data_IF_952065016633
#
_entry.id   IF_952065016633
#
_cell.length_a   1.000
_cell.length_b   1.000
_cell.length_c   1.000
_cell.angle_alpha   90.00
_cell.angle_beta   90.00
_cell.angle_gamma   90.00
#
_symmetry.space_group_name_H-M   'P 1'
#
loop_
_entity.id
_entity.type
_entity.pdbx_description
1 polymer ?
#
# COMPACT_ATOMS: atom_id res chain seq x y z
N UNK A 1 -71.55 18.95 59.04
CA UNK A 1 -70.01 19.51 58.44
C UNK A 1 -69.00 17.94 58.88
N UNK A 2 -68.88 17.56 57.87
CA UNK A 2 -67.34 16.54 58.27
C UNK A 2 -66.85 16.61 56.44
N UNK A 3 -65.90 17.22 55.82
CA UNK A 3 -65.81 16.63 54.57
C UNK A 3 -63.95 16.53 54.86
N UNK A 4 -64.26 14.91 54.43
CA UNK A 4 -62.80 14.41 54.16
C UNK A 4 -62.25 14.61 52.41
N UNK A 5 -61.15 15.49 52.37
CA UNK A 5 -60.29 15.89 51.66
C UNK A 5 -59.02 14.80 51.33
N UNK A 6 -59.20 14.11 50.28
CA UNK A 6 -58.04 12.68 50.02
C UNK A 6 -56.54 13.32 49.50
N UNK A 7 -55.50 13.44 49.81
CA UNK A 7 -54.23 13.84 49.33
C UNK A 7 -54.12 12.81 48.00
N UNK A 8 -54.12 13.31 46.82
CA UNK A 8 -53.47 12.73 45.49
C UNK A 8 -51.56 12.67 45.63
N UNK A 9 -51.03 11.26 46.21
CA UNK A 9 -50.41 11.28 45.79
C UNK A 9 -49.65 10.97 44.51
N UNK A 10 -49.08 12.25 44.28
CA UNK A 10 -48.17 12.13 42.36
C UNK A 10 -46.96 11.32 42.33
N UNK A 11 -46.96 10.06 41.96
CA UNK A 11 -45.77 9.18 42.27
C UNK A 11 -44.80 9.87 41.02
N UNK A 12 -43.45 10.38 41.21
CA UNK A 12 -42.57 10.86 39.98
C UNK A 12 -41.95 9.75 39.46
N UNK A 13 -42.14 9.42 38.38
CA UNK A 13 -41.60 8.56 37.31
C UNK A 13 -40.32 8.92 36.91
N UNK A 14 -39.65 8.49 37.57
CA UNK A 14 -37.95 9.12 36.79
C UNK A 14 -38.01 8.01 35.92
N UNK A 15 -37.68 8.52 34.70
CA UNK A 15 -37.24 8.18 33.33
C UNK A 15 -35.73 7.93 33.28
N UNK A 16 -35.08 7.29 33.71
CA UNK A 16 -33.74 6.86 33.64
C UNK A 16 -33.87 6.65 31.96
N UNK A 17 -33.32 7.82 31.28
CA UNK A 17 -32.90 7.55 30.20
C UNK A 17 -31.37 7.56 29.87
N UNK A 18 -30.97 6.12 29.71
CA UNK A 18 -30.22 5.69 29.16
C UNK A 18 -29.59 6.08 28.22
N UNK A 19 -28.60 7.40 27.98
CA UNK A 19 -28.33 7.94 26.65
C UNK A 19 -26.94 6.64 26.20
N UNK A 20 -27.86 5.74 25.69
CA UNK A 20 -26.62 4.76 24.75
C UNK A 20 -25.90 5.74 23.72
N UNK A 21 -25.06 6.68 24.32
CA UNK A 21 -23.91 7.07 23.93
C UNK A 21 -23.40 5.56 22.57
N UNK A 22 -23.80 5.99 21.61
CA UNK A 22 -23.11 5.03 20.07
C UNK A 22 -21.63 5.73 20.54
N UNK A 23 -21.23 5.19 21.04
CA UNK A 23 -19.29 5.13 20.49
C UNK A 23 -19.22 4.09 19.32
N UNK A 24 -19.22 5.14 18.29
CA UNK A 24 -18.50 5.10 17.18
C UNK A 24 -17.17 4.28 17.53
N UNK A 25 -17.12 2.65 17.25
CA UNK A 25 -15.80 2.45 17.54
C UNK A 25 -14.90 2.55 16.40
N UNK A 26 -14.66 3.94 16.36
CA UNK A 26 -13.05 4.46 15.71
C UNK A 26 -12.11 3.93 16.10
N UNK A 27 -11.23 2.54 16.48
CA UNK A 27 -9.56 1.64 16.20
C UNK A 27 -10.26 0.29 15.55
N UNK A 28 -9.94 1.23 14.07
CA UNK A 28 -9.44 0.30 13.22
C UNK A 28 -7.86 -0.02 13.33
N UNK A 29 -7.78 -1.11 14.10
CA UNK A 29 -6.56 -1.30 14.03
C UNK A 29 -5.27 -0.76 13.76
N UNK A 30 -4.06 0.22 14.29
CA UNK A 30 -3.46 0.90 14.11
C UNK A 30 -3.13 1.99 12.95
N UNK A 31 -3.86 2.98 13.75
CA UNK A 31 -3.62 4.08 13.40
C UNK A 31 -2.35 4.90 14.44
N UNK A 32 -1.51 4.31 14.39
CA UNK A 32 -0.12 4.18 15.10
C UNK A 32 0.55 5.45 15.33
N UNK A 33 1.22 6.14 15.90
CA UNK A 33 1.53 7.40 16.56
C UNK A 33 2.28 7.99 15.17
N UNK A 34 3.05 6.73 14.50
CA UNK A 34 4.12 6.52 13.19
C UNK A 34 3.66 7.42 12.31
N UNK A 35 1.63 7.10 11.81
CA UNK A 35 1.39 7.57 10.77
C UNK A 35 0.34 8.94 10.82
N UNK A 36 0.41 9.67 11.86
CA UNK A 36 0.44 10.63 11.97
C UNK A 36 2.24 11.72 12.06
N UNK A 37 2.99 11.07 11.96
CA UNK A 37 4.39 11.40 12.14
C UNK A 37 4.51 11.44 10.63
N UNK A 38 4.83 10.89 9.74
CA UNK A 38 4.81 10.81 8.36
C UNK A 38 4.17 11.55 7.79
N UNK A 39 2.80 11.54 7.85
CA UNK A 39 1.68 12.74 7.15
C UNK A 39 2.13 13.47 7.57
N UNK A 40 2.61 14.55 8.88
CA UNK A 40 2.66 15.70 9.47
C UNK A 40 3.96 15.99 8.73
N UNK A 41 5.28 15.14 8.30
CA UNK A 41 6.11 15.55 7.84
C UNK A 41 5.98 15.58 6.14
N UNK A 42 5.23 14.91 5.69
CA UNK A 42 5.03 14.99 4.19
C UNK A 42 4.21 16.16 4.17
N UNK A 43 3.25 16.76 5.15
CA UNK A 43 2.82 17.97 5.02
C UNK A 43 3.58 18.66 4.57
N UNK A 44 4.64 19.08 5.55
CA UNK A 44 5.77 19.98 5.05
C UNK A 44 6.61 20.14 3.88
N UNK A 45 6.72 18.99 2.93
CA UNK A 45 7.39 18.87 2.04
C UNK A 45 6.41 18.78 0.48
N UNK A 46 5.24 18.45 0.91
CA UNK A 46 4.44 18.26 -0.83
C UNK A 46 3.64 19.76 -0.97
N UNK A 47 3.97 19.70 -2.25
CA UNK A 47 3.88 21.05 -3.28
C UNK A 47 1.88 20.77 -3.45
N UNK A 48 1.34 19.54 -3.43
CA UNK A 48 0.16 19.38 -3.27
C UNK A 48 -0.44 18.68 -2.32
N UNK A 49 -0.68 19.24 -1.31
CA UNK A 49 -1.64 18.27 -0.14
C UNK A 49 -3.03 17.70 -0.40
N UNK A 50 -3.60 18.23 -1.80
CA UNK A 50 -4.88 17.72 -2.22
C UNK A 50 -4.76 15.95 -2.48
N UNK A 51 -3.57 15.57 -2.72
CA UNK A 51 -3.30 14.64 -3.01
C UNK A 51 -3.59 13.17 -2.09
N UNK A 52 -4.14 12.24 -2.18
CA UNK A 52 -4.51 10.99 -1.26
C UNK A 52 -3.66 10.32 -0.83
N UNK A 53 -3.04 10.48 -0.29
CA UNK A 53 -1.72 9.84 0.16
C UNK A 53 -1.97 8.57 1.21
N UNK A 54 -3.14 8.56 1.52
CA UNK A 54 -3.41 7.37 2.32
C UNK A 54 -3.59 6.14 1.37
N UNK A 55 -4.27 6.41 -0.56
CA UNK A 55 -4.67 5.69 -1.73
C UNK A 55 -3.04 5.44 -1.79
N UNK A 56 -2.20 5.99 -2.05
CA UNK A 56 -0.91 5.18 -2.85
C UNK A 56 -0.41 4.01 -2.55
N UNK A 57 -0.52 3.32 -3.32
CA UNK A 57 0.31 1.87 -3.65
C UNK A 57 1.42 1.69 -4.40
N UNK A 58 2.27 0.51 -3.90
CA UNK A 58 1.85 -0.43 -3.63
C UNK A 58 2.31 -0.14 -1.88
N UNK A 59 1.38 -0.97 -0.96
CA UNK A 59 1.60 -0.39 0.51
C UNK A 59 0.73 -1.61 0.97
N UNK A 60 1.41 -2.72 2.02
CA UNK A 60 0.31 -3.45 2.57
C UNK A 60 -1.39 -2.93 3.66
N UNK A 61 -2.18 -3.56 2.93
CA UNK A 61 -3.60 -2.73 3.62
C UNK A 61 -3.96 -4.30 3.68
N UNK A 62 -4.29 -4.40 5.47
CA UNK A 62 -5.52 -5.32 6.14
C UNK A 62 -7.19 -4.98 5.23
N UNK A 63 -7.38 -5.74 4.91
CA UNK A 63 -9.37 -6.34 4.69
C UNK A 63 -9.32 -5.76 6.48
N UNK A 64 -10.53 -4.93 6.46
CA UNK A 64 -11.94 -5.25 7.50
C UNK A 64 -13.00 -5.84 7.33
N UNK A 65 -13.35 -5.68 6.36
CA UNK A 65 -14.72 -6.67 6.06
C UNK A 65 -14.60 -8.02 6.36
N UNK A 66 -16.13 -9.04 6.63
CA UNK A 66 -15.78 -10.16 6.65
C UNK A 66 -16.62 -10.65 5.80
N UNK A 67 -16.38 -10.42 4.40
CA UNK A 67 -17.17 -10.81 3.11
C UNK A 67 -16.53 -12.41 3.06
N UNK A 68 -17.77 -13.31 2.48
CA UNK A 68 -17.80 -14.87 2.21
C UNK A 68 -15.95 -14.93 1.19
N UNK A 69 -15.30 -15.44 1.63
CA UNK A 69 -14.10 -16.00 0.43
C UNK A 69 -14.15 -17.17 -0.13
N UNK A 70 -13.33 -17.35 -1.24
CA UNK A 70 -13.07 -18.73 -1.73
C UNK A 70 -12.00 -18.60 -2.20
N UNK A 71 -11.73 -20.33 -1.86
CA UNK A 71 -10.44 -20.55 -2.60
C UNK A 71 -10.26 -22.55 -2.93
N UNK A 72 -9.97 -22.00 -4.15
CA UNK A 72 -9.22 -23.30 -5.34
C UNK A 72 -8.32 -24.23 -4.19
N UNK A 73 -8.41 -25.35 -4.30
CA UNK A 73 -8.00 -26.27 -3.98
C UNK A 73 -6.98 -26.10 -4.99
N UNK A 74 -5.40 -26.13 -4.69
CA UNK A 74 -3.77 -25.81 -5.52
C UNK A 74 -2.96 -26.69 -5.07
N UNK A 75 -3.40 -27.71 -3.85
CA UNK A 75 -2.37 -28.36 -3.09
C UNK A 75 -2.28 -29.67 -2.55
N UNK A 76 -3.81 -30.04 -3.15
CA UNK A 76 -4.46 -31.53 -2.61
C UNK A 76 -4.76 -32.03 -1.17
N UNK A 77 -4.97 -30.42 -0.57
CA UNK A 77 -5.53 -30.60 0.79
C UNK A 77 -6.76 -31.54 0.99
N UNK A 78 -7.61 -31.59 -0.14
CA UNK A 78 -9.26 -31.90 0.32
C UNK A 78 -9.54 -32.02 1.74
N UNK A 79 -10.61 -32.19 1.78
CA UNK A 79 -11.12 -32.25 3.21
C UNK A 79 -10.39 -32.19 4.33
N UNK A 80 -9.18 -32.45 4.23
CA UNK A 80 -8.31 -32.34 5.30
C UNK A 80 -7.84 -31.07 5.82
N UNK A 81 -8.59 -29.96 5.19
CA UNK A 81 -7.87 -29.01 5.02
C UNK A 81 -9.26 -28.11 6.38
N UNK A 82 -10.28 -29.39 6.71
CA UNK A 82 -11.30 -28.57 7.63
C UNK A 82 -10.82 -29.26 8.79
N UNK A 83 -9.76 -29.62 9.40
CA UNK A 83 -8.51 -30.22 10.40
C UNK A 83 -7.66 -29.73 10.04
N UNK A 84 -6.77 -29.27 9.01
CA UNK A 84 -5.45 -28.83 9.41
C UNK A 84 -5.39 -27.12 8.81
N UNK A 85 -6.59 -26.46 8.54
CA UNK A 85 -6.53 -25.26 7.87
C UNK A 85 -6.12 -25.62 6.37
N UNK A 86 -6.47 -24.22 5.71
CA UNK A 86 -5.95 -23.96 4.58
C UNK A 86 -4.23 -23.40 4.23
N UNK A 87 -3.56 -24.47 4.43
CA UNK A 87 -2.32 -24.28 4.76
C UNK A 87 -1.84 -23.74 2.60
N UNK A 88 -0.73 -22.77 3.63
CA UNK A 88 0.55 -22.44 2.54
C UNK A 88 1.35 -23.30 1.69
N UNK A 89 1.50 -23.19 0.92
CA UNK A 89 2.86 -24.14 0.02
C UNK A 89 3.77 -23.47 0.89
N UNK A 90 4.53 -23.48 1.39
CA UNK A 90 5.64 -23.25 2.69
C UNK A 90 6.00 -23.82 3.54
N UNK A 91 4.28 -25.13 3.77
CA UNK A 91 4.42 -26.30 4.70
C UNK A 91 5.12 -27.07 4.34
N UNK A 92 5.72 -27.75 3.08
CA UNK A 92 6.58 -28.36 2.67
C UNK A 92 8.02 -28.37 2.58
N UNK A 93 8.24 -27.35 2.62
CA UNK A 93 9.64 -26.82 3.04
C UNK A 93 9.86 -26.30 4.60
N UNK A 94 11.84 -26.16 4.69
CA UNK A 94 12.31 -25.81 5.75
C UNK A 94 11.97 -24.23 5.78
N UNK A 95 12.01 -23.88 7.18
CA UNK A 95 11.72 -22.09 7.63
C UNK A 95 12.36 -21.35 6.40
N UNK A 96 13.76 -21.53 6.38
CA UNK A 96 15.06 -20.90 5.98
C UNK A 96 14.34 -20.67 4.55
N UNK A 97 14.07 -21.13 3.73
CA UNK A 97 13.12 -21.30 2.43
C UNK A 97 11.96 -20.20 2.48
N UNK A 98 11.33 -20.21 3.32
CA UNK A 98 9.98 -19.57 3.46
C UNK A 98 10.17 -18.15 2.80
N UNK A 99 9.19 -17.67 1.76
CA UNK A 99 8.93 -16.33 1.12
C UNK A 99 8.24 -15.65 1.93
N UNK A 100 8.42 -14.51 2.44
CA UNK A 100 7.24 -13.36 3.14
C UNK A 100 7.04 -12.59 2.36
N UNK A 101 7.03 -12.11 0.80
CA UNK A 101 6.90 -11.33 -0.07
C UNK A 101 5.42 -10.96 -0.25
N UNK A 102 4.38 -10.59 0.27
CA UNK A 102 3.02 -10.44 0.59
C UNK A 102 2.66 -10.31 -1.49
N UNK A 103 3.62 -8.78 -2.01
CA UNK A 103 3.17 -7.91 -3.54
C UNK A 103 4.00 -9.33 -4.13
N UNK A 104 4.78 -9.88 -4.26
CA UNK A 104 5.55 -11.33 -5.34
C UNK A 104 5.46 -11.94 -5.20
N UNK A 105 4.25 -12.41 -4.19
CA UNK A 105 3.79 -13.87 -4.08
C UNK A 105 2.33 -14.36 -5.26
N UNK A 106 2.18 -13.90 -5.87
CA UNK A 106 0.88 -13.92 -6.79
C UNK A 106 0.87 -15.60 -7.72
N UNK A 107 -0.40 -15.74 -7.52
CA UNK A 107 -0.80 -16.96 -8.32
C UNK A 107 -0.11 -18.18 -8.20
N UNK A 108 0.68 -18.69 -7.07
CA UNK A 108 1.29 -19.72 -6.90
C UNK A 108 2.41 -20.04 -6.58
N UNK A 109 3.28 -19.23 -6.30
CA UNK A 109 4.83 -19.41 -6.02
C UNK A 109 4.69 -20.05 -4.62
N UNK A 110 5.73 -21.34 -5.29
CA UNK A 110 6.12 -22.33 -4.02
C UNK A 110 7.02 -21.43 -2.95
N UNK A 111 7.14 -22.18 -2.04
CA UNK A 111 7.45 -21.98 -0.79
C UNK A 111 6.84 -20.45 0.19
N UNK A 112 5.40 -20.30 -0.39
CA UNK A 112 4.99 -18.54 -0.09
C UNK A 112 4.70 -19.14 1.61
N UNK A 113 4.66 -18.29 2.35
CA UNK A 113 3.74 -18.42 3.70
C UNK A 113 2.45 -17.71 3.43
N UNK A 114 1.58 -16.99 2.46
CA UNK A 114 0.44 -17.20 2.09
C UNK A 114 -0.41 -18.31 1.57
N UNK A 115 -1.37 -18.36 2.13
CA UNK A 115 -2.84 -18.93 1.55
C UNK A 115 -3.64 -17.99 0.57
N UNK A 116 -3.35 -17.91 -0.60
CA UNK A 116 -4.67 -16.97 -1.73
C UNK A 116 -5.61 -17.55 -1.77
N UNK A 117 -6.76 -16.44 -1.47
CA UNK A 117 -8.00 -16.97 -1.66
C UNK A 117 -8.82 -15.74 -1.93
N UNK A 118 -9.86 -15.47 -2.84
CA UNK A 118 -10.76 -14.24 -3.89
C UNK A 118 -12.17 -14.22 -2.81
N UNK A 119 -12.36 -13.01 -3.42
CA UNK A 119 -14.03 -12.28 -3.00
C UNK A 119 -14.81 -13.30 -4.27
N UNK A 120 -14.08 -13.44 -5.49
CA UNK A 120 -15.03 -13.81 -6.54
C UNK A 120 -15.04 -15.16 -6.75
N UNK A 121 -16.08 -16.31 -6.58
CA UNK A 121 -16.38 -17.60 -6.58
C UNK A 121 -15.70 -18.25 -7.71
N UNK A 122 -15.96 -16.90 -9.30
CA UNK A 122 -15.63 -17.82 -10.60
C UNK A 122 -14.05 -17.64 -10.98
N UNK A 123 -13.21 -16.72 -9.85
CA UNK A 123 -11.83 -17.24 -10.04
C UNK A 123 -11.31 -18.41 -9.04
N UNK A 124 -12.12 -18.16 -7.99
CA UNK A 124 -11.68 -19.76 -7.09
C UNK A 124 -12.04 -20.69 -7.91
N UNK A 125 -12.91 -21.19 -8.52
CA UNK A 125 -13.62 -22.58 -9.43
C UNK A 125 -12.43 -22.57 -10.82
N UNK A 126 -12.29 -21.36 -11.30
CA UNK A 126 -11.08 -21.52 -12.30
C UNK A 126 -9.57 -22.13 -11.57
N UNK A 127 -9.06 -22.07 -10.38
CA UNK A 127 -8.15 -22.45 -9.97
C UNK A 127 -8.50 -23.64 -8.69
N UNK A 128 -9.50 -23.81 -8.58
CA UNK A 128 -10.01 -25.43 -7.98
C UNK A 128 -9.03 -27.13 -9.20
N UNK A 129 -8.30 -27.63 -8.88
CA UNK A 129 -7.60 -28.94 -9.05
C UNK A 129 -8.88 -29.85 -8.20
N UNK A 130 -9.29 -29.89 -7.58
CA UNK A 130 -10.12 -30.86 -6.53
C UNK A 130 -11.65 -30.45 -5.41
N UNK A 131 -11.28 -29.17 -4.84
CA UNK A 131 -12.07 -28.97 -4.34
C UNK A 131 -12.21 -27.19 -4.22
N UNK A 132 -13.47 -26.52 -4.06
CA UNK A 132 -14.01 -25.26 -3.99
C UNK A 132 -14.41 -25.06 -2.52
N UNK A 133 -13.09 -24.77 -1.81
CA UNK A 133 -13.60 -23.96 -0.41
C UNK A 133 -14.66 -22.81 -0.28
N UNK A 134 -15.33 -22.46 0.70
CA UNK A 134 -16.08 -21.50 1.02
C UNK A 134 -15.92 -21.57 2.93
N UNK A 135 -15.62 -19.84 2.99
CA UNK A 135 -15.51 -19.89 3.95
C UNK A 135 -15.68 -18.09 4.90
N UNK A 136 -15.06 -17.97 6.03
CA UNK A 136 -15.11 -16.54 6.38
C UNK A 136 -14.11 -16.46 7.04
N UNK A 137 -13.17 -15.64 7.67
CA UNK A 137 -11.79 -15.28 8.48
C UNK A 137 -11.77 -13.95 8.28
N UNK A 138 -11.56 -13.07 9.59
CA UNK A 138 -10.93 -11.73 9.19
C UNK A 138 -9.46 -11.61 9.58
N UNK A 139 -9.20 -10.54 9.22
CA UNK A 139 -8.27 -10.22 8.32
C UNK A 139 -7.63 -10.65 6.86
N UNK A 140 -6.32 -10.80 6.61
CA UNK A 140 -6.10 -11.01 5.29
C UNK A 140 -5.61 -9.47 4.50
N UNK A 141 -4.59 -9.88 3.62
CA UNK A 141 -4.07 -9.53 2.70
C UNK A 141 -4.98 -8.17 1.77
N UNK A 142 -5.60 -7.13 1.74
CA UNK A 142 -6.53 -7.01 0.70
C UNK A 142 -5.24 -6.72 -0.94
N UNK A 143 -5.16 -7.55 -1.36
CA UNK A 143 -4.33 -7.34 -2.85
C UNK A 143 -4.61 -6.02 -3.88
N UNK A 144 -6.23 -6.09 -4.05
CA UNK A 144 -6.87 -4.37 -4.52
C UNK A 144 -6.16 -3.71 -4.27
N UNK A 145 -6.43 -3.13 -2.90
CA UNK A 145 -6.29 -2.33 -1.90
C UNK A 145 -4.88 -1.70 -1.69
N UNK A 146 -4.26 -2.72 -1.74
CA UNK A 146 -2.57 -3.09 -1.67
C UNK A 146 -1.68 -2.51 -2.72
N UNK A 147 -2.20 -2.80 -4.09
CA UNK A 147 -1.66 -2.66 -5.33
C UNK A 147 -1.08 -3.84 -5.95
N UNK A 148 -1.61 -4.83 -5.19
CA UNK A 148 -1.28 -6.29 -6.34
C UNK A 148 -1.33 -6.37 -7.16
N UNK A 149 -0.94 -7.66 -7.78
CA UNK A 149 -0.37 -7.39 -9.23
C UNK A 149 -2.12 -7.85 -10.00
N UNK A 150 -2.72 -8.62 -9.37
CA UNK A 150 -3.81 -8.72 -10.48
C UNK A 150 -5.28 -8.45 -9.63
N UNK A 151 -5.47 -6.82 -10.16
CA UNK A 151 -6.56 -6.70 -8.91
C UNK A 151 -7.64 -7.21 -9.52
N UNK A 152 -8.54 -7.59 -10.59
CA UNK A 152 -9.48 -8.44 -11.29
C UNK A 152 -9.75 -9.57 -10.38
N UNK A 153 -8.65 -10.48 -9.63
CA UNK A 153 -8.94 -11.46 -8.93
C UNK A 153 -9.30 -11.07 -7.42
N UNK A 154 -9.43 -10.00 -6.51
CA UNK A 154 -10.31 -9.26 -6.08
C UNK A 154 -9.35 -10.36 -4.59
N UNK A 155 -8.25 -10.99 -4.62
CA UNK A 155 -7.22 -11.96 -3.94
C UNK A 155 -7.04 -11.00 -2.71
N UNK A 156 -7.59 -11.52 -1.45
CA UNK A 156 -7.01 -11.71 0.02
C UNK A 156 -5.90 -12.52 0.34
N UNK A 157 -5.03 -12.29 0.39
CA UNK A 157 -3.69 -13.16 1.03
C UNK A 157 -3.62 -13.61 2.41
N UNK A 158 -4.04 -14.65 2.97
CA UNK A 158 -3.50 -15.29 4.17
C UNK A 158 -2.19 -15.51 4.47
N UNK A 159 -1.35 -14.65 5.79
CA UNK A 159 0.27 -15.32 5.63
C UNK A 159 -0.27 -16.36 7.29
N UNK A 160 0.34 -17.45 6.99
CA UNK A 160 -0.09 -18.33 7.73
C UNK A 160 -1.46 -19.69 7.57
N UNK A 161 -1.91 -18.89 6.33
CA UNK A 161 -3.11 -19.42 6.39
C UNK A 161 -4.65 -19.27 6.79
N UNK A 162 -5.49 -20.19 6.97
CA UNK A 162 -6.71 -19.90 7.42
C UNK A 162 -6.60 -21.54 8.11
N UNK A 163 -7.15 -21.35 9.49
CA UNK A 163 -7.37 -22.52 10.49
C UNK A 163 -8.90 -22.98 9.70
N UNK A 164 -9.24 -24.58 9.78
CA UNK A 164 -9.85 -24.99 9.47
C UNK A 164 -11.43 -25.03 9.77
N UNK A 165 -11.31 -24.32 11.42
CA UNK A 165 -13.02 -24.17 12.14
C UNK A 165 -13.63 -22.77 11.00
N UNK A 166 -12.98 -22.04 9.94
CA UNK A 166 -13.01 -20.96 9.52
C UNK A 166 -13.80 -21.33 8.44
N UNK A 167 -13.61 -22.50 7.89
CA UNK A 167 -13.92 -23.42 6.38
C UNK A 167 -15.16 -23.73 6.55
N UNK A 168 -16.50 -23.16 6.19
CA UNK A 168 -18.00 -23.83 6.07
C UNK A 168 -17.77 -24.73 5.12
N UNK A 169 -17.54 -25.34 3.97
CA UNK A 169 -18.01 -25.82 3.30
C UNK A 169 -16.81 -26.12 2.05
N UNK A 170 -16.62 -27.51 1.76
CA UNK A 170 -16.10 -27.83 0.46
C UNK A 170 -16.67 -28.59 -0.71
N UNK A 171 -16.60 -28.00 -1.75
CA UNK A 171 -17.66 -28.52 -2.70
C UNK A 171 -16.47 -28.95 -4.39
N UNK A 172 -16.68 -30.32 -4.65
CA UNK A 172 -16.65 -30.91 -5.32
C UNK A 172 -16.51 -30.04 -6.89
N UNK A 173 -15.83 -30.18 -8.22
CA UNK A 173 -15.63 -29.47 -8.98
C UNK A 173 -16.63 -29.83 -10.12
N UNK A 174 -17.18 -30.59 -10.22
CA UNK A 174 -18.19 -31.26 -11.23
C UNK A 174 -19.56 -30.27 -10.38
N UNK A 175 -19.46 -29.13 -11.20
CA UNK A 175 -20.30 -27.78 -10.70
C UNK A 175 -20.29 -27.12 -10.37
N UNK A 176 -19.56 -27.97 -9.00
CA UNK A 176 -19.38 -26.88 -7.50
C UNK A 176 -20.83 -27.10 -6.95
N UNK A 177 -21.24 -28.34 -7.14
CA UNK A 177 -22.64 -28.51 -6.13
C UNK A 177 -22.89 -29.94 -5.04
N UNK A 178 -22.11 -30.58 -5.25
CA UNK A 178 -21.63 -31.23 -4.42
C UNK A 178 -20.62 -31.28 -3.24
N UNK A 179 -21.32 -30.45 -2.30
CA UNK A 179 -20.83 -29.84 -1.17
C UNK A 179 -20.47 -30.76 0.02
N UNK A 180 -19.10 -30.61 1.11
CA UNK A 180 -19.58 -31.76 2.18
C UNK A 180 -19.56 -30.04 2.96
N UNK A 181 -20.13 -30.51 4.56
CA UNK A 181 -20.03 -29.35 5.24
C UNK A 181 -19.14 -29.69 6.37
N UNK A 182 -18.15 -28.46 6.65
CA UNK A 182 -17.14 -28.95 7.94
C UNK A 182 -17.96 -28.43 9.07
N UNK A 183 -18.28 -30.21 9.41
CA UNK A 183 -18.83 -30.15 11.32
C UNK A 183 -17.85 -29.47 12.49
N UNK A 184 -16.92 -28.86 11.59
CA UNK A 184 -16.12 -28.08 13.01
C UNK A 184 -16.25 -26.34 12.79
N UNK A 185 -17.14 -26.12 11.50
CA UNK A 185 -17.05 -24.56 11.44
C UNK A 185 -17.78 -23.94 12.36
N UNK A 186 -16.63 -22.88 12.45
CA UNK A 186 -17.47 -21.60 13.48
C UNK A 186 -17.44 -20.13 12.75
N UNK A 187 -18.59 -19.53 12.92
CA UNK A 187 -18.77 -18.19 12.34
C UNK A 187 -17.52 -17.08 13.11
N UNK A 188 -16.78 -16.82 12.35
CA UNK A 188 -15.98 -15.38 13.22
C UNK A 188 -16.83 -14.98 13.70
N UNK A 189 -16.13 -14.23 14.97
CA UNK A 189 -16.48 -12.86 15.54
C UNK A 189 -15.91 -11.37 14.87
N UNK A 190 -14.61 -11.44 14.27
CA UNK A 190 -14.23 -10.39 13.88
C UNK A 190 -12.98 -9.57 15.16
N UNK A 191 -13.24 -10.51 16.36
CA UNK A 191 -12.32 -10.07 17.60
C UNK A 191 -11.20 -11.25 17.30
N UNK A 192 -11.15 -12.10 16.17
CA UNK A 192 -9.44 -12.96 16.13
C UNK A 192 -8.62 -12.27 15.66
N UNK A 193 -7.57 -12.82 16.50
CA UNK A 193 -6.00 -11.78 16.14
C UNK A 193 -5.45 -12.80 14.36
N UNK A 194 -4.45 -12.00 14.01
CA UNK A 194 -3.73 -12.84 13.04
C UNK A 194 -3.23 -13.92 13.22
N UNK A 195 -2.84 -14.09 14.40
CA UNK A 195 -2.26 -15.19 14.89
C UNK A 195 -3.32 -16.49 15.14
N UNK A 196 -4.57 -16.24 15.05
CA UNK A 196 -5.48 -17.11 15.73
C UNK A 196 -6.68 -17.37 14.53
N UNK A 197 -6.30 -16.57 13.64
CA UNK A 197 -6.42 -16.92 12.10
C UNK A 197 -5.45 -17.71 11.45
N UNK A 198 -4.44 -17.73 11.29
CA UNK A 198 -3.18 -18.67 10.88
C UNK A 198 -3.37 -20.05 10.94
N UNK A 199 -2.99 -20.51 9.65
CA UNK A 199 -3.32 -22.20 10.57
C UNK A 199 -1.51 -22.59 10.48
N UNK A 200 -0.53 -21.92 10.69
CA UNK A 200 0.81 -22.72 10.73
C UNK A 200 1.55 -21.64 11.43
N UNK A 201 2.55 -21.45 12.24
CA UNK A 201 3.02 -19.67 12.94
C UNK A 201 4.32 -19.82 11.97
N UNK A 202 4.31 -18.20 11.64
CA UNK A 202 5.21 -17.99 10.72
C UNK A 202 5.94 -16.61 11.53
N UNK A 203 7.02 -15.75 10.82
CA UNK A 203 7.80 -14.90 11.39
C UNK A 203 7.04 -13.38 10.79
N UNK A 204 5.78 -13.09 11.36
CA UNK A 204 5.08 -11.81 11.42
C UNK A 204 5.71 -10.58 10.59
N UNK A 205 7.38 -10.44 11.35
CA UNK A 205 8.20 -9.52 11.20
C UNK A 205 9.20 -9.81 9.72
N UNK A 206 9.17 -10.76 9.50
CA UNK A 206 9.23 -11.07 8.48
C UNK A 206 8.66 -10.85 6.76
N UNK A 207 7.62 -10.32 7.23
CA UNK A 207 6.49 -9.76 5.65
C UNK A 207 7.22 -8.38 5.69
N UNK A 208 7.14 -8.55 4.27
CA UNK A 208 7.95 -7.56 3.07
C UNK A 208 6.80 -7.38 1.95
N UNK A 209 6.85 -6.17 1.69
CA UNK A 209 6.96 -4.59 2.31
C UNK A 209 6.66 -4.49 3.77
N UNK A 210 6.62 -4.21 4.47
CA UNK A 210 5.98 -3.71 5.70
C UNK A 210 4.65 -3.07 5.45
N UNK A 211 3.56 -2.82 6.55
CA UNK A 211 2.73 -2.05 6.61
C UNK A 211 3.10 -0.43 5.95
N UNK A 212 2.39 0.13 5.51
CA UNK A 212 2.34 1.83 4.85
C UNK A 212 3.63 1.82 3.45
N UNK A 213 4.04 2.92 3.69
CA UNK A 213 5.40 3.17 2.58
C UNK A 213 6.42 3.15 3.44
N UNK A 214 7.88 2.82 2.62
CA UNK A 214 8.89 3.34 3.18
C UNK A 214 9.30 4.53 3.10
N UNK A 215 8.71 5.20 4.32
CA UNK A 215 9.25 6.80 4.46
C UNK A 215 10.83 6.77 5.20
N UNK A 216 11.44 7.90 4.64
CA UNK A 216 12.91 8.12 4.96
C UNK A 216 12.65 9.41 5.07
N UNK A 217 14.01 9.79 5.98
CA UNK A 217 14.12 11.51 5.95
C UNK A 217 15.70 11.54 5.74
N UNK A 218 15.61 12.18 4.79
CA UNK A 218 16.77 12.51 3.39
C UNK A 218 18.52 12.87 4.68
N UNK A 219 19.49 12.64 4.10
CA UNK A 219 20.58 12.84 5.19
C UNK A 219 21.19 13.96 4.26
N UNK A 220 20.77 13.94 2.79
CA UNK A 220 21.67 14.72 1.93
C UNK A 220 20.95 15.47 1.22
N UNK A 221 21.33 16.28 0.10
CA UNK A 221 20.49 16.72 -1.01
C UNK A 221 19.80 15.59 -2.04
N UNK A 222 18.86 15.81 -2.57
CA UNK A 222 18.41 14.54 -3.61
C UNK A 222 17.89 15.85 -5.00
N UNK A 223 18.33 14.86 -6.43
CA UNK A 223 17.76 15.44 -7.41
C UNK A 223 16.55 15.07 -8.19
N UNK A 224 15.77 15.90 -7.95
CA UNK A 224 14.55 15.94 -8.40
C UNK A 224 14.32 16.09 -9.44
N UNK A 225 13.77 15.63 -10.91
CA UNK A 225 13.25 15.94 -12.31
C UNK A 225 12.33 16.11 -12.13
N UNK A 226 12.12 16.74 -13.39
CA UNK A 226 10.93 17.86 -14.33
C UNK A 226 11.01 17.91 -15.39
N UNK A 227 10.19 17.71 -16.44
CA UNK A 227 9.78 17.92 -17.93
C UNK A 227 8.57 18.61 -18.09
N UNK A 228 8.00 19.16 -19.18
CA UNK A 228 7.00 19.63 -19.55
C UNK A 228 5.85 18.72 -19.64
N UNK A 229 6.06 17.33 -20.05
CA UNK A 229 5.36 16.13 -20.30
C UNK A 229 5.06 16.01 -18.46
N UNK A 230 5.65 16.10 -17.57
CA UNK A 230 4.74 15.42 -15.95
C UNK A 230 4.49 16.50 -15.31
N UNK A 231 5.22 18.15 -15.31
CA UNK A 231 4.78 18.78 -14.40
C UNK A 231 4.32 20.31 -15.01
N UNK A 232 3.51 21.02 -14.58
CA UNK A 232 3.09 22.14 -15.10
C UNK A 232 3.56 23.22 -14.64
N UNK A 233 4.73 23.24 -13.91
CA UNK A 233 5.56 24.64 -13.38
C UNK A 233 7.04 23.91 -13.92
N UNK A 234 7.87 24.34 -14.73
CA UNK A 234 9.02 24.34 -14.53
C UNK A 234 10.11 25.45 -14.21
N UNK A 235 11.58 25.38 -14.34
CA UNK A 235 12.37 26.51 -14.08
C UNK A 235 11.96 26.89 -12.92
N UNK A 236 12.45 28.44 -13.27
CA UNK A 236 12.64 29.16 -11.96
C UNK A 236 11.18 29.71 -11.05
N UNK A 237 10.07 29.00 -11.42
CA UNK A 237 9.09 29.24 -11.75
C UNK A 237 8.60 28.11 -10.37
N UNK A 238 9.34 27.16 -10.44
CA UNK A 238 9.10 25.43 -9.96
C UNK A 238 10.17 25.77 -8.39
N UNK A 239 10.86 26.64 -8.19
CA UNK A 239 11.74 27.32 -7.12
C UNK A 239 10.99 28.17 -6.29
N UNK A 240 9.54 28.76 -7.36
CA UNK A 240 9.22 29.33 -6.38
C UNK A 240 7.95 29.24 -6.04
N UNK A 241 7.05 28.38 -6.62
CA UNK A 241 5.67 27.84 -6.44
C UNK A 241 5.64 26.06 -6.26
N UNK A 242 6.99 25.42 -6.44
CA UNK A 242 6.64 24.41 -6.02
C UNK A 242 6.71 23.48 -7.49
N UNK A 243 7.72 22.44 -7.61
CA UNK A 243 7.69 21.04 -8.51
C UNK A 243 6.14 20.46 -8.12
N UNK A 244 5.53 19.73 -8.91
CA UNK A 244 4.48 19.02 -8.62
C UNK A 244 3.90 17.95 -10.12
N UNK A 245 3.81 17.13 -9.78
CA UNK A 245 2.60 16.44 -10.92
C UNK A 245 1.41 17.34 -11.90
N UNK A 246 0.85 16.79 -13.17
CA UNK A 246 -0.52 17.27 -13.38
C UNK A 246 -1.80 17.16 -13.07
N UNK A 247 -1.56 15.92 -12.02
CA UNK A 247 -2.79 15.49 -11.69
C UNK A 247 -2.49 15.39 -9.45
N UNK A 248 -3.49 15.34 -8.97
CA UNK A 248 -3.48 14.96 -7.59
C UNK A 248 -4.01 13.65 -7.52
N UNK A 249 -4.21 12.42 -8.14
CA UNK A 249 -4.78 11.21 -8.20
C UNK A 249 -3.64 10.41 -7.23
N UNK A 250 -4.21 9.35 -6.59
CA UNK A 250 -3.04 8.81 -5.65
C UNK A 250 -2.08 7.94 -6.53
N UNK A 251 -0.67 7.82 -6.47
CA UNK A 251 -0.27 7.14 -7.05
C UNK A 251 0.58 6.29 -6.86
N UNK A 252 0.50 5.44 -7.86
CA UNK A 252 1.21 3.83 -7.82
C UNK A 252 2.35 3.63 -8.27
N UNK A 253 3.47 3.62 -6.72
CA UNK A 253 4.59 4.29 -6.84
C UNK A 253 5.86 2.91 -8.12
N UNK A 254 4.56 1.63 -8.27
CA UNK A 254 5.66 1.34 -9.76
C UNK A 254 6.15 1.46 -10.71
N UNK A 255 4.94 2.74 -10.87
CA UNK A 255 4.97 3.92 -12.06
C UNK A 255 5.95 5.02 -12.03
N UNK A 256 6.27 5.40 -10.44
CA UNK A 256 7.59 5.77 -10.35
C UNK A 256 8.84 5.98 -11.53
N UNK A 257 9.01 4.68 -11.60
CA UNK A 257 10.14 4.62 -13.00
C UNK A 257 9.62 4.76 -14.18
N UNK A 258 8.39 5.33 -14.98
CA UNK A 258 8.40 5.58 -15.86
C UNK A 258 7.72 7.19 -16.00
N UNK A 259 8.61 7.83 -15.32
CA UNK A 259 8.50 8.97 -15.07
C UNK A 259 7.31 10.11 -15.47
N UNK A 260 7.50 9.81 -16.95
CA UNK A 260 6.44 10.70 -18.17
C UNK A 260 5.48 10.07 -18.24
N UNK A 261 4.93 8.60 -17.90
CA UNK A 261 3.74 7.82 -17.84
C UNK A 261 2.55 8.59 -17.11
N UNK A 262 1.66 8.98 -17.72
CA UNK A 262 0.34 9.19 -16.86
C UNK A 262 -0.19 8.61 -16.08
N UNK A 263 0.32 6.94 -15.84
CA UNK A 263 0.18 6.31 -14.25
C UNK A 263 1.05 6.62 -13.27
N UNK A 264 2.23 7.74 -13.29
CA UNK A 264 2.78 7.80 -12.15
C UNK A 264 1.97 9.32 -11.34
N UNK A 265 0.97 9.65 -11.94
CA UNK A 265 0.25 10.36 -11.15
C UNK A 265 0.69 11.49 -10.25
N UNK A 266 0.28 11.86 -9.12
CA UNK A 266 1.01 12.72 -8.39
C UNK A 266 2.43 12.87 -7.65
N UNK A 267 3.38 12.15 -8.49
CA UNK A 267 4.85 12.03 -7.95
C UNK A 267 5.43 12.83 -8.93
N UNK A 268 6.64 13.07 -8.01
CA UNK A 268 7.87 14.27 -8.13
C UNK A 268 8.99 12.95 -7.71
N UNK A 269 9.37 12.93 -9.14
CA UNK A 269 10.63 11.83 -8.74
C UNK A 269 12.43 12.02 -8.45
N UNK A 270 12.79 11.75 -7.31
CA UNK A 270 14.43 12.34 -7.45
C UNK A 270 15.49 11.00 -7.10
N UNK A 271 17.07 11.61 -7.60
CA UNK A 271 18.07 10.56 -7.11
C UNK A 271 18.98 10.93 -6.24
N UNK A 272 19.57 9.96 -5.40
CA UNK A 272 20.46 10.11 -4.75
C UNK A 272 21.55 11.06 -5.29
N UNK A 273 22.07 10.16 -6.57
CA UNK A 273 23.03 10.54 -7.55
C UNK A 273 22.47 11.66 -8.81
N UNK A 274 23.57 12.97 -9.12
CA UNK A 274 23.21 13.49 -9.50
C UNK A 274 23.54 12.92 -11.17
N UNK A 275 24.29 12.42 -11.63
CA UNK A 275 24.51 11.56 -12.96
C UNK A 275 23.41 11.03 -13.41
N UNK A 276 22.69 10.34 -12.79
CA UNK A 276 20.76 9.27 -12.42
C UNK A 276 20.20 10.23 -13.25
N UNK A 277 20.13 11.64 -12.16
CA UNK A 277 19.08 12.79 -12.94
C UNK A 277 19.23 12.66 -13.97
N UNK A 278 20.49 14.05 -14.47
CA UNK A 278 21.26 14.31 -15.66
C UNK A 278 20.94 12.80 -16.69
N UNK A 279 20.88 11.77 -15.93
CA UNK A 279 21.08 10.56 -17.74
C UNK A 279 19.76 10.70 -17.65
N UNK A 280 18.42 10.73 -16.72
CA UNK A 280 17.06 11.02 -16.90
C UNK A 280 17.09 12.05 -17.73
N UNK A 281 17.47 13.42 -17.48
CA UNK A 281 17.04 14.53 -17.96
C UNK A 281 17.16 14.32 -19.62
N UNK A 282 18.49 13.89 -20.21
CA UNK A 282 19.21 13.49 -21.45
C UNK A 282 18.45 12.95 -22.44
N UNK A 283 18.57 11.67 -21.55
CA UNK A 283 18.42 10.51 -22.19
C UNK A 283 16.80 9.49 -22.07
N UNK A 284 16.01 9.98 -20.80
CA UNK A 284 14.42 9.66 -20.99
C UNK A 284 13.42 10.09 -21.15
N UNK A 285 13.62 11.74 -20.64
CA UNK A 285 13.05 12.49 -20.93
C UNK A 285 12.47 13.22 -22.50
N UNK A 286 11.20 12.82 -22.96
CA UNK A 286 10.97 12.64 -24.15
C UNK A 286 11.52 14.47 -24.82
N UNK A 287 11.71 15.65 -24.14
CA UNK A 287 11.95 16.83 -24.33
C UNK A 287 13.33 17.49 -23.83
N UNK A 288 13.64 16.29 -23.37
CA UNK A 288 14.75 17.24 -22.14
C UNK A 288 13.91 17.41 -20.98
N UNK A 289 14.69 17.79 -19.86
CA UNK A 289 14.19 17.96 -18.74
C UNK A 289 15.47 19.11 -18.00
N UNK A 290 14.38 19.12 -16.81
CA UNK A 290 15.44 19.82 -15.48
C UNK A 290 15.74 18.43 -14.51
N UNK A 291 16.96 19.07 -13.95
CA UNK A 291 17.30 18.58 -12.76
C UNK A 291 17.76 19.18 -11.44
N UNK A 292 16.74 19.88 -10.53
CA UNK A 292 16.64 20.81 -9.37
C UNK A 292 17.28 19.87 -7.86
N UNK A 293 17.99 20.91 -7.56
CA UNK A 293 18.42 20.21 -5.95
C UNK A 293 17.83 20.61 -4.94
N UNK A 294 17.58 18.89 -3.99
CA UNK A 294 16.49 19.36 -3.33
C UNK A 294 17.05 19.37 -1.71
N UNK A 295 16.84 20.51 -1.20
CA UNK A 295 17.58 20.28 0.01
C UNK A 295 17.54 19.02 0.84
N UNK A 296 18.09 18.92 2.03
CA UNK A 296 18.59 17.54 3.17
C UNK A 296 17.11 17.73 3.78
N UNK A 297 17.42 16.75 4.49
CA UNK A 297 16.67 16.61 5.51
C UNK A 297 14.92 16.71 5.64
N UNK A 298 14.72 16.24 4.42
CA UNK A 298 13.46 16.48 3.62
C UNK A 298 12.70 14.90 3.75
N UNK A 299 11.46 14.61 3.94
CA UNK A 299 10.79 13.34 4.01
C UNK A 299 10.43 12.88 2.53
N UNK A 300 10.99 11.80 2.20
CA UNK A 300 10.64 10.88 0.71
C UNK A 300 10.14 9.66 0.94
N UNK A 301 9.40 9.16 -0.42
CA UNK A 301 9.02 7.47 0.16
C UNK A 301 10.50 6.85 -0.89
N UNK A 302 11.82 6.10 -0.29
CA UNK A 302 12.59 5.29 -0.72
C UNK A 302 11.95 4.11 -1.56
N UNK A 303 12.48 4.28 -3.18
CA UNK A 303 11.77 3.08 -4.27
C UNK A 303 12.95 2.12 -4.32
N UNK A 304 13.91 2.27 -3.52
CA UNK A 304 14.80 0.65 -3.42
C UNK A 304 14.30 -0.73 -2.87
N UNK A 305 13.33 -0.35 -2.71
CA UNK A 305 12.17 -1.46 -2.00
C UNK A 305 11.50 -2.04 -2.89
N UNK A 306 11.95 -3.44 -3.07
CA UNK A 306 10.93 -4.40 -4.06
C UNK A 306 9.96 -4.36 -4.75
N UNK A 307 8.95 -3.83 -4.08
CA UNK A 307 7.45 -3.02 -4.35
C UNK A 307 7.04 -2.14 -5.22
N UNK A 308 8.33 -1.31 -4.63
CA UNK A 308 7.96 0.24 -5.69
C UNK A 308 8.95 0.20 -7.20
N UNK A 309 9.11 -0.51 -7.25
CA UNK A 309 9.77 -1.10 -8.59
C UNK A 309 11.47 -0.86 -8.29
N UNK A 310 12.33 -1.55 -7.84
CA UNK A 310 13.76 -1.66 -6.76
C UNK A 310 14.54 -0.56 -7.71
N UNK A 311 14.21 0.34 -7.39
CA UNK A 311 15.68 1.35 -7.90
C UNK A 311 16.53 1.76 -6.58
N UNK A 312 17.47 1.40 -6.94
CA UNK A 312 17.91 2.31 -6.11
C UNK A 312 18.49 3.39 -6.60
N UNK A 313 18.84 4.32 -4.58
CA UNK A 313 19.05 5.59 -4.92
C UNK A 313 17.50 6.69 -5.32
N UNK A 314 16.14 5.80 -5.84
CA UNK A 314 15.31 6.38 -6.34
C UNK A 314 14.80 6.95 -5.17
N UNK A 315 13.90 7.99 -5.16
CA UNK A 315 13.15 8.31 -4.13
C UNK A 315 11.68 9.41 -4.43
N UNK A 316 10.46 8.92 -4.26
CA UNK A 316 9.17 9.66 -4.47
C UNK A 316 8.81 10.80 -3.40
N UNK A 317 8.43 11.98 -4.37
CA UNK A 317 7.72 12.78 -3.46
C UNK A 317 6.61 12.94 -4.43
N UNK A 318 5.45 12.47 -3.19
CA UNK A 318 4.16 12.07 -3.51
C UNK A 318 3.57 13.97 -3.36
N UNK A 319 2.64 14.05 -4.06
CA UNK A 319 2.08 15.58 -4.18
C UNK A 319 3.33 16.68 -4.77
N UNK A 320 4.57 16.20 -4.95
CA UNK A 320 5.67 16.95 -5.52
C UNK A 320 6.42 18.24 -4.15
N UNK A 321 7.22 18.75 -4.30
CA UNK A 321 8.14 19.19 -3.93
C UNK A 321 7.76 21.27 -3.51
N UNK A 322 7.47 21.09 -2.35
CA UNK A 322 7.48 22.99 -2.26
C UNK A 322 8.68 23.93 -2.76
N UNK A 323 8.84 24.63 -3.35
CA UNK A 323 9.52 25.71 -4.01
C UNK A 323 10.84 26.03 -3.15
N UNK A 324 10.25 26.33 -1.50
CA UNK A 324 11.85 26.78 -0.90
C UNK A 324 12.65 25.55 -0.47
N UNK A 325 12.39 24.28 -1.08
CA UNK A 325 12.70 23.06 -0.71
C UNK A 325 13.47 22.55 -1.82
N UNK A 326 13.39 23.26 -3.15
CA UNK A 326 14.55 23.69 -4.46
C UNK A 326 15.40 24.70 -4.30
N UNK A 327 16.70 24.56 -4.21
CA UNK A 327 17.38 25.09 -4.16
C UNK A 327 18.24 26.07 -5.65
N UNK A 328 18.64 24.84 -6.74
CA UNK A 328 18.93 25.34 -7.84
C UNK A 328 18.56 24.28 -8.86
N UNK A 329 18.73 24.90 -10.27
CA UNK A 329 18.28 24.00 -11.59
C UNK A 329 19.15 24.39 -12.52
N UNK A 330 18.94 23.26 -13.16
CA UNK A 330 19.94 23.00 -14.56
C UNK A 330 18.67 22.42 -15.49
N UNK A 331 18.19 22.72 -16.62
CA UNK A 331 17.96 22.37 -17.57
C UNK A 331 18.76 21.56 -18.78
N UNK A 332 18.13 20.30 -19.16
CA UNK A 332 18.80 19.80 -20.65
C UNK A 332 18.40 19.58 -22.05
N UNK A 333 18.93 19.96 -22.94
CA UNK A 333 17.75 19.33 -24.12
C UNK A 333 18.34 18.19 -24.16
N UNK A 334 17.37 17.26 -25.24
CA UNK A 334 17.69 15.86 -25.45
C UNK A 334 18.64 15.21 -26.06
N UNK A 335 20.00 14.74 -25.72
CA UNK A 335 20.61 13.73 -25.77
C UNK A 335 21.76 14.76 -25.91
N UNK A 336 21.60 16.23 -25.08
CA UNK A 336 22.83 16.64 -24.73
C UNK A 336 23.35 16.68 -23.27
N UNK A 337 24.48 16.65 -23.19
CA UNK A 337 25.35 16.59 -22.06
C UNK A 337 25.26 17.46 -21.08
N UNK A 338 25.67 19.01 -21.57
CA UNK A 338 25.88 19.90 -20.79
C UNK A 338 24.41 20.51 -20.66
N UNK A 339 24.37 21.45 -19.66
CA UNK A 339 23.49 21.94 -19.10
C UNK A 339 23.10 23.30 -20.58
N UNK A 340 21.78 23.40 -20.65
CA UNK A 340 21.68 24.29 -21.56
C UNK A 340 20.71 25.75 -20.96
N UNK A 341 20.69 25.85 -19.72
CA UNK A 341 20.26 26.64 -18.86
C UNK A 341 20.62 26.00 -17.03
N UNK A 342 21.01 27.39 -16.42
CA UNK A 342 21.00 27.25 -14.84
C UNK A 342 20.28 28.41 -13.98
N UNK A 343 19.53 27.87 -13.02
CA UNK A 343 19.04 29.10 -11.86
C UNK A 343 19.76 28.55 -11.13
N UNK A 344 19.87 29.87 -9.84
CA UNK A 344 20.99 29.74 -8.84
C UNK A 344 22.33 29.26 -8.76
N UNK A 345 22.98 29.31 -9.88
CA UNK A 345 23.94 28.82 -9.47
C UNK A 345 25.20 29.77 -11.38
N UNK A 346 25.87 29.88 -10.37
CA UNK A 346 26.90 31.05 -11.64
C UNK A 346 27.42 30.15 -12.77
N UNK A 347 27.30 30.62 -14.25
CA UNK A 347 27.35 29.93 -15.25
C UNK A 347 28.89 29.53 -15.70
N UNK A 348 29.22 29.66 -14.99
CA UNK A 348 31.10 29.26 -15.55
C UNK A 348 30.69 27.68 -14.28
N UNK A 349 30.25 27.90 -13.16
CA UNK A 349 30.30 26.30 -12.34
C UNK A 349 29.16 25.57 -13.36
N UNK A 350 28.31 26.07 -13.62
CA UNK A 350 27.30 25.15 -13.99
C UNK A 350 27.39 24.72 -15.20
N UNK A 351 28.44 24.69 -15.85
CA UNK A 351 29.31 24.34 -17.25
C UNK A 351 30.31 23.26 -17.09
N UNK A 352 30.85 23.41 -15.79
CA UNK A 352 32.42 22.79 -15.28
C UNK A 352 32.19 21.71 -14.30
N UNK A 353 30.64 20.89 -14.31
CA UNK A 353 30.16 19.71 -13.98
C UNK A 353 30.36 18.29 -13.96
N UNK A 354 31.99 18.24 -14.70
CA UNK A 354 32.71 17.39 -15.38
C UNK A 354 33.80 17.05 -14.61
N UNK A 355 34.28 17.85 -13.37
CA UNK A 355 35.78 18.26 -12.84
C UNK A 355 35.38 17.78 -11.09
N UNK A 356 34.62 17.49 -10.40
CA UNK A 356 34.38 17.20 -8.85
C UNK A 356 33.04 16.74 -8.80
N UNK A 357 33.42 15.65 -8.99
CA UNK A 357 32.78 14.20 -8.21
C UNK A 357 33.52 13.39 -8.38
#
# INVERSE_FOLDING_TARGET
MTTHNGFTRATAVVAVACACVWQSGSKAWGADEKQEQWYTAWLQVTADPSVDIHKTTPSLRWRTDMDTLYRGDTTGQGLSAFTKGLLPKAVDFPEIEWRYDWYSHGGGIAKSVFSSTTRKKSVAEHYASEWLYEFKAPHGIDQVQSGGHFPGEEEISFPGGVKGHFIKQACKPIDFVDCVQNPNYREPTGRETMQDVAAMSIDWRRLTPPVGLAWVTTKQSLWAVGSTTVNPVQGADALTHGLRGWNSLPPNLRYALDQESHLAHSIVMAFRDYSEAKFWATERASNGGWVYEVRSNVVAVDLSVPNAGPREGGFAFIGGIKGGLLLNARRFAKGVSEPVECIGIEKEACRLENIHQ
#
